data_IF_871202285670
#
_entry.id   IF_871202285670
#
_cell.length_a   1.000
_cell.length_b   1.000
_cell.length_c   1.000
_cell.angle_alpha   90.00
_cell.angle_beta   90.00
_cell.angle_gamma   90.00
#
_symmetry.space_group_name_H-M   'P 1'
#
loop_
_entity.id
_entity.type
_entity.pdbx_description
1 polymer ?
#
# COMPACT_ATOMS: atom_id res chain seq x y z
N UNK A 1 8.74 5.50 -10.84
CA UNK A 1 6.87 5.79 -10.93
C UNK A 1 5.91 4.98 -10.30
N UNK A 2 6.32 3.54 -10.48
CA UNK A 2 5.14 2.74 -10.06
C UNK A 2 5.14 2.62 -8.40
N UNK A 3 6.58 2.84 -7.82
CA UNK A 3 7.23 1.89 -6.71
C UNK A 3 6.67 3.93 -5.64
N UNK A 4 6.66 5.29 -6.53
CA UNK A 4 6.29 6.14 -6.09
C UNK A 4 4.93 6.41 -5.87
N UNK A 5 3.87 5.78 -6.65
CA UNK A 5 2.58 6.05 -6.41
C UNK A 5 2.73 4.52 -5.27
N UNK A 6 3.05 3.77 -5.05
CA UNK A 6 2.95 2.87 -3.75
C UNK A 6 3.06 3.75 -2.55
N UNK A 7 4.31 4.12 -3.05
CA UNK A 7 4.84 5.10 -1.09
C UNK A 7 3.53 6.31 -1.01
N UNK A 8 3.10 6.59 -2.13
CA UNK A 8 2.07 7.72 -1.90
C UNK A 8 0.73 6.92 -1.59
N UNK A 9 0.44 6.35 -1.83
CA UNK A 9 -0.73 5.04 -1.41
C UNK A 9 -0.50 4.88 0.21
N UNK A 10 0.29 4.62 0.39
CA UNK A 10 0.88 4.26 1.93
C UNK A 10 0.89 5.40 2.74
N UNK A 11 1.78 6.74 2.50
CA UNK A 11 1.16 7.81 2.96
C UNK A 11 -0.11 8.28 3.11
N UNK A 12 -0.84 8.00 2.79
CA UNK A 12 -2.40 8.30 2.67
C UNK A 12 -3.17 7.37 3.20
N UNK A 13 -2.27 6.51 4.00
CA UNK A 13 -3.24 5.37 5.53
C UNK A 13 -2.09 5.13 6.55
N UNK A 14 -1.10 5.34 5.94
CA UNK A 14 -0.20 5.07 7.00
C UNK A 14 0.94 6.70 7.73
N UNK A 15 1.36 6.32 9.08
CA UNK A 15 2.55 7.31 9.33
C UNK A 15 3.16 6.77 8.78
N UNK A 16 4.66 7.36 8.33
CA UNK A 16 6.17 6.70 7.74
C UNK A 16 7.12 7.28 8.65
N UNK A 17 7.25 6.56 9.77
CA UNK A 17 8.63 6.46 10.47
C UNK A 17 9.71 6.64 10.46
N UNK A 18 10.50 6.36 8.85
CA UNK A 18 11.56 5.49 8.41
C UNK A 18 11.42 4.62 7.82
N UNK A 19 10.30 4.17 6.95
CA UNK A 19 9.94 2.41 6.46
C UNK A 19 11.26 1.91 5.85
N UNK A 20 11.15 0.26 6.11
CA UNK A 20 12.50 -0.28 5.46
C UNK A 20 12.22 -0.72 4.04
N UNK A 21 11.24 -0.29 3.46
CA UNK A 21 11.43 -0.87 2.42
C UNK A 21 11.04 0.83 1.58
N UNK A 22 11.77 0.47 0.21
CA UNK A 22 11.95 1.45 -1.40
C UNK A 22 10.46 1.79 -2.11
N UNK A 23 9.29 1.35 -1.28
CA UNK A 23 8.13 1.41 -1.37
C UNK A 23 6.98 1.64 -0.13
N UNK A 24 7.81 2.61 0.74
CA UNK A 24 7.13 1.99 1.90
C UNK A 24 5.94 1.11 2.60
N UNK A 25 7.01 -0.13 2.48
CA UNK A 25 6.31 -1.35 3.33
C UNK A 25 5.08 -1.67 2.31
N UNK A 26 4.70 -1.46 1.01
CA UNK A 26 3.30 -1.41 0.32
C UNK A 26 3.61 -2.74 0.15
N UNK A 27 4.23 -3.53 -0.55
CA UNK A 27 4.40 -4.75 -0.69
C UNK A 27 4.49 -5.64 0.45
N UNK A 28 5.24 -5.45 1.80
CA UNK A 28 4.87 -6.25 2.97
C UNK A 28 3.33 -6.25 3.67
N UNK A 29 2.66 -4.70 3.24
CA UNK A 29 1.45 -4.44 3.92
C UNK A 29 0.61 -5.57 2.97
N UNK A 30 0.66 -5.57 1.58
CA UNK A 30 -0.02 -6.18 0.64
C UNK A 30 -0.15 -7.52 1.08
N UNK A 31 1.03 -8.43 1.69
CA UNK A 31 1.09 -9.34 1.65
C UNK A 31 1.12 -10.15 3.36
N UNK A 32 1.08 -8.88 4.31
CA UNK A 32 0.81 -9.35 5.43
C UNK A 32 -0.19 -10.46 5.95
N UNK A 33 -0.37 -10.90 6.68
CA UNK A 33 -1.73 -12.01 7.27
C UNK A 33 -2.30 -11.08 8.09
N UNK A 34 -2.08 -10.24 8.98
CA UNK A 34 -2.49 -9.29 9.75
C UNK A 34 -1.71 -7.86 9.72
N UNK A 35 -2.08 -6.68 9.71
CA UNK A 35 -1.72 -5.82 10.20
C UNK A 35 -1.88 -4.86 11.97
N UNK A 36 -1.12 -5.56 12.41
CA UNK A 36 -1.11 -5.16 13.75
C UNK A 36 -0.02 -4.52 14.42
N UNK A 37 -0.16 -4.00 15.60
CA UNK A 37 0.73 -3.42 16.00
C UNK A 37 2.58 -4.13 16.46
N UNK A 38 2.97 -5.26 16.12
CA UNK A 38 3.89 -6.05 15.87
C UNK A 38 4.28 -6.00 14.77
N UNK A 39 3.18 -5.85 13.41
CA UNK A 39 3.47 -5.52 12.00
C UNK A 39 4.11 -4.13 11.95
N UNK A 40 3.21 -3.31 12.63
CA UNK A 40 3.67 -1.61 12.68
C UNK A 40 4.57 -1.60 13.28
N UNK A 41 5.46 -1.96 14.04
CA UNK A 41 6.56 -1.64 14.47
C UNK A 41 7.98 -2.49 13.68
N UNK A 42 7.62 -3.52 13.39
CA UNK A 42 8.64 -4.09 12.93
C UNK A 42 8.70 -3.06 11.49
N UNK A 43 8.49 -2.74 10.94
CA UNK A 43 7.97 -2.08 9.61
C UNK A 43 7.97 -0.87 9.67
N UNK A 44 8.43 -0.08 10.97
CA UNK A 44 8.31 1.59 10.95
C UNK A 44 7.13 2.02 10.34
N UNK A 45 6.05 1.65 10.27
CA UNK A 45 4.92 2.32 9.33
C UNK A 45 3.28 2.12 10.49
N UNK A 46 2.37 3.49 10.34
CA UNK A 46 1.77 3.48 11.82
C UNK A 46 0.44 3.46 10.76
N UNK A 47 -0.78 2.87 10.97
CA UNK A 47 -2.16 2.92 10.45
C UNK A 47 -2.62 4.22 11.14
N UNK A 48 -3.33 5.01 10.01
CA UNK A 48 -3.89 6.25 11.27
C UNK A 48 -4.81 5.66 11.54
N UNK A 49 -5.10 6.14 13.12
CA UNK A 49 -6.46 6.05 13.59
C UNK A 49 -7.68 5.87 12.93
N UNK A 50 -7.84 6.60 12.28
CA UNK A 50 -9.57 6.28 11.40
C UNK A 50 -9.59 5.43 11.07
N UNK A 51 -8.64 4.80 10.70
CA UNK A 51 -8.87 3.24 9.78
C UNK A 51 -8.87 2.28 10.53
N UNK A 52 -8.05 2.51 11.84
CA UNK A 52 -7.89 1.16 12.70
C UNK A 52 -9.10 0.43 13.14
N UNK A 53 -9.78 1.66 13.89
CA UNK A 53 -11.32 1.37 14.23
C UNK A 53 -12.27 0.96 13.21
N UNK A 54 -12.08 1.37 12.33
CA UNK A 54 -13.30 1.36 11.00
C UNK A 54 -12.49 -0.22 9.94
N UNK A 55 -11.27 -0.54 9.73
CA UNK A 55 -11.19 -1.24 8.11
C UNK A 55 -10.60 -2.63 9.51
N UNK A 56 -10.95 -3.97 8.58
CA UNK A 56 -9.99 -5.29 9.25
C UNK A 56 -8.70 -5.14 8.37
N UNK A 57 -7.93 -6.35 8.22
CA UNK A 57 -6.49 -5.86 7.80
C UNK A 57 -6.73 -6.29 6.01
N UNK A 58 -7.83 -6.71 6.04
CA UNK A 58 -8.25 -6.96 4.31
C UNK A 58 -8.39 -6.08 3.77
N UNK A 59 -9.79 -4.98 4.41
CA UNK A 59 -10.15 -3.76 3.90
C UNK A 59 -9.14 -2.83 3.81
N UNK A 60 -8.10 -3.05 4.78
CA UNK A 60 -6.82 -1.96 4.63
C UNK A 60 -6.34 -2.31 3.31
N UNK A 61 -6.19 -3.07 3.49
CA UNK A 61 -5.16 -3.66 1.38
C UNK A 61 -6.31 -3.76 1.17
N UNK A 62 -7.46 -3.63 0.48
CA UNK A 62 -8.21 -3.35 -0.54
C UNK A 62 -8.35 -1.99 -0.84
N UNK A 63 -8.41 -1.04 0.56
CA UNK A 63 -8.36 0.76 0.27
C UNK A 63 -6.88 1.37 -0.15
N UNK A 64 -5.85 0.10 -0.05
CA UNK A 64 -4.64 0.46 -0.18
C UNK A 64 -4.34 0.23 -1.91
N UNK A 65 -4.62 -0.91 -2.06
CA UNK A 65 -4.93 -1.20 -3.32
C UNK A 65 -5.46 -0.50 -4.45
N UNK A 66 -6.38 0.03 -3.65
CA UNK A 66 -7.52 0.58 -4.80
C UNK A 66 -6.99 2.61 -4.84
N UNK A 67 -6.03 2.38 -3.45
CA UNK A 67 -5.56 3.99 -3.57
C UNK A 67 -4.13 3.98 -4.66
N UNK A 68 -3.49 3.04 -4.96
CA UNK A 68 -2.51 2.96 -5.77
C UNK A 68 -2.83 2.56 -7.13
N UNK A 69 -4.09 1.97 -7.42
CA UNK A 69 -4.32 2.20 -8.76
C UNK A 69 -4.73 3.58 -9.27
N UNK A 70 -5.49 4.20 -8.58
CA UNK A 70 -5.56 5.32 -9.04
C UNK A 70 -4.72 6.23 -9.53
N UNK A 71 -3.77 5.98 -8.34
CA UNK A 71 -2.24 7.19 -8.92
C UNK A 71 -1.48 6.72 -9.45
N UNK A 72 -1.72 5.39 -9.82
CA UNK A 72 -1.20 5.01 -11.25
C UNK A 72 -1.78 5.33 -12.34
N UNK A 73 -2.90 5.23 -12.56
CA UNK A 73 -3.97 5.47 -13.40
C UNK A 73 -3.68 7.17 -13.98
N UNK A 74 -3.76 7.89 -13.11
CA UNK A 74 -3.23 9.25 -12.69
C UNK A 74 -2.25 9.88 -13.43
N UNK A 75 -0.86 9.09 -12.80
CA UNK A 75 0.30 9.27 -12.87
C UNK A 75 0.84 8.95 -14.44
N UNK A 76 0.53 7.98 -14.89
CA UNK A 76 0.80 7.25 -16.14
C UNK A 76 -0.41 7.43 -17.32
N UNK A 77 -1.72 8.42 -17.18
CA UNK A 77 -2.58 8.85 -18.10
C UNK A 77 -3.03 7.38 -18.82
N UNK A 78 -3.28 6.74 -17.85
CA UNK A 78 -4.27 5.14 -18.17
C UNK A 78 -5.39 4.85 -17.59
N UNK A 79 -6.17 3.50 -18.02
CA UNK A 79 -7.34 3.34 -17.40
C UNK A 79 -6.79 2.48 -16.21
N UNK A 80 -8.10 2.37 -15.03
CA UNK A 80 -7.77 1.49 -13.58
C UNK A 80 -7.26 0.30 -14.13
N UNK A 81 -7.77 -0.28 -15.57
CA UNK A 81 -8.02 -1.85 -15.30
C UNK A 81 -6.44 -1.98 -16.05
N UNK A 82 -5.76 -1.08 -16.89
CA UNK A 82 -4.10 -1.09 -17.16
C UNK A 82 -3.47 -0.58 -16.09
N UNK A 83 -4.00 0.39 -14.91
CA UNK A 83 -3.47 -0.04 -13.66
C UNK A 83 -3.30 -0.85 -13.00
N UNK A 84 -4.34 -1.72 -12.99
CA UNK A 84 -4.26 -2.90 -11.68
C UNK A 84 -3.79 -3.47 -12.31
N UNK A 85 -3.46 -4.27 -13.76
CA UNK A 85 -2.41 -5.27 -14.09
C UNK A 85 -0.97 -4.77 -13.99
N UNK A 86 -0.62 -3.74 -13.92
CA UNK A 86 0.39 -3.15 -14.07
C UNK A 86 0.84 -3.29 -12.43
N UNK A 87 0.31 -2.82 -11.90
CA UNK A 87 0.30 -3.03 -9.85
C UNK A 87 0.33 -4.48 -9.62
N UNK A 88 -0.29 -5.25 -10.05
CA UNK A 88 -0.05 -6.79 -10.09
C UNK A 88 0.94 -7.84 -10.60
N UNK A 89 1.16 -7.35 -11.84
CA UNK A 89 2.74 -7.37 -12.17
C UNK A 89 3.54 -6.96 -11.32
N UNK A 90 3.38 -6.11 -10.41
CA UNK A 90 4.94 -5.54 -9.93
C UNK A 90 4.93 -6.59 -8.08
N UNK A 91 3.84 -6.51 -8.15
CA UNK A 91 3.37 -7.57 -6.63
C UNK A 91 4.05 -8.81 -6.86
N UNK A 92 3.69 -9.48 -7.76
CA UNK A 92 3.79 -11.36 -8.23
C UNK A 92 5.24 -10.97 -8.41
N UNK A 93 6.02 -10.23 -8.86
CA UNK A 93 7.69 -10.12 -9.15
C UNK A 93 8.33 -9.96 -7.51
N UNK A 94 7.73 -9.73 -6.29
CA UNK A 94 8.29 -9.31 -5.43
C UNK A 94 8.23 -10.66 -4.78
N UNK A 95 7.65 -11.90 -4.52
CA UNK A 95 7.47 -13.34 -4.35
C UNK A 95 8.69 -14.47 -4.65
#
# INVERSE_FOLDING_TARGET
MINEAKKIAVEMMFWTACPVDDDNCFDAIINASKIDREFEDKHAIYLHPIYRDLLSTDQIKSALKKRAIKIISFKCDINEDSARKILMQTILRAV
#
